data_IF_840372948752
#
_entry.id   IF_840372948752
#
_cell.length_a   1.000
_cell.length_b   1.000
_cell.length_c   1.000
_cell.angle_alpha   90.00
_cell.angle_beta   90.00
_cell.angle_gamma   90.00
#
_symmetry.space_group_name_H-M   'P 1'
#
loop_
_entity.id
_entity.type
_entity.pdbx_description
1 polymer ?
#
# COMPACT_ATOMS: atom_id res chain seq x y z
N UNK A 1 5.40 1.83 -15.97
CA UNK A 1 3.56 2.06 -15.93
C UNK A 1 3.15 1.75 -14.56
N UNK A 2 2.07 2.67 -14.03
CA UNK A 2 1.49 2.73 -12.69
C UNK A 2 -0.13 3.02 -13.34
N UNK A 3 -1.01 2.77 -12.18
CA UNK A 3 -2.41 3.07 -12.67
C UNK A 3 -2.78 4.38 -12.86
N UNK A 4 -2.26 5.58 -12.05
CA UNK A 4 -1.92 6.69 -12.07
C UNK A 4 -1.48 7.46 -13.39
N UNK A 5 -0.59 6.45 -14.10
CA UNK A 5 0.06 7.19 -14.93
C UNK A 5 -1.23 7.14 -16.67
N UNK A 6 -2.25 6.77 -15.97
CA UNK A 6 -3.35 6.61 -17.57
C UNK A 6 -4.09 7.67 -17.86
N UNK A 7 -4.21 8.80 -17.00
CA UNK A 7 -4.91 9.88 -17.55
C UNK A 7 -3.55 10.63 -18.32
N UNK A 8 -2.43 11.00 -17.94
CA UNK A 8 -1.66 11.94 -19.11
C UNK A 8 -1.24 11.02 -19.97
N UNK A 9 -1.18 9.54 -20.35
CA UNK A 9 -1.17 8.83 -21.03
C UNK A 9 -2.21 9.09 -22.20
N UNK A 10 -3.50 8.94 -21.54
CA UNK A 10 -5.04 8.94 -22.64
C UNK A 10 -4.76 10.74 -23.10
N UNK A 11 -4.41 11.29 -21.91
CA UNK A 11 -4.75 12.74 -22.50
C UNK A 11 -3.20 13.13 -23.71
N UNK A 12 -2.11 12.75 -23.58
CA UNK A 12 -1.33 13.02 -25.11
C UNK A 12 -1.47 12.03 -26.38
N UNK A 13 -2.10 10.94 -25.51
CA UNK A 13 -2.83 9.88 -27.20
C UNK A 13 -4.03 10.86 -27.90
N UNK A 14 -4.57 11.84 -27.06
CA UNK A 14 -5.90 12.17 -27.55
C UNK A 14 -5.14 13.53 -28.16
N UNK A 15 -4.44 14.03 -27.83
CA UNK A 15 -3.56 15.28 -27.94
C UNK A 15 -4.22 16.79 -27.40
N UNK A 16 -4.48 16.11 -26.33
CA UNK A 16 -5.24 17.05 -25.05
C UNK A 16 -4.02 17.86 -24.27
N UNK A 17 -3.67 18.80 -24.06
CA UNK A 17 -2.58 19.65 -22.90
C UNK A 17 -3.53 18.94 -21.78
N UNK A 18 -2.46 19.06 -20.90
CA UNK A 18 -2.57 18.83 -19.04
C UNK A 18 -1.67 19.21 -18.59
N UNK A 19 -1.94 19.83 -17.48
CA UNK A 19 -0.45 20.38 -16.38
C UNK A 19 -0.16 19.14 -15.69
N UNK A 20 1.07 19.11 -15.80
CA UNK A 20 1.69 17.83 -15.86
C UNK A 20 2.55 18.38 -13.66
N UNK A 21 2.18 19.44 -13.83
CA UNK A 21 2.79 20.04 -12.37
C UNK A 21 2.45 19.62 -11.39
N UNK A 22 1.49 19.61 -11.14
CA UNK A 22 0.56 19.18 -9.96
C UNK A 22 0.16 17.56 -10.10
N UNK A 23 0.38 16.34 -10.62
CA UNK A 23 0.08 15.32 -10.52
C UNK A 23 1.25 14.23 -10.47
N UNK A 24 0.50 13.07 -10.18
CA UNK A 24 1.54 11.98 -9.46
C UNK A 24 1.95 10.75 -11.18
N UNK A 25 1.01 10.98 -11.91
CA UNK A 25 0.80 10.18 -13.49
C UNK A 25 2.17 10.96 -14.31
N UNK A 26 3.32 10.34 -15.20
CA UNK A 26 3.73 10.45 -16.32
C UNK A 26 3.10 9.23 -17.45
N UNK A 27 3.34 10.74 -18.82
CA UNK A 27 2.22 9.87 -19.62
C UNK A 27 3.73 8.73 -20.56
N UNK A 28 3.19 7.54 -20.92
CA UNK A 28 3.85 6.64 -21.35
C UNK A 28 3.56 6.24 -22.84
N UNK A 29 2.52 7.60 -23.31
CA UNK A 29 2.37 7.35 -24.41
C UNK A 29 3.29 6.53 -25.97
N UNK A 30 4.25 7.22 -25.65
CA UNK A 30 5.39 7.15 -26.20
C UNK A 30 6.20 5.87 -26.28
N UNK A 31 6.15 5.16 -24.64
CA UNK A 31 6.36 4.01 -24.37
C UNK A 31 5.61 2.78 -24.68
N UNK A 32 4.60 3.04 -25.41
CA UNK A 32 3.56 2.36 -25.90
C UNK A 32 3.60 2.12 -27.58
N UNK A 33 3.92 3.09 -27.85
CA UNK A 33 3.87 3.09 -29.44
C UNK A 33 5.21 3.08 -29.99
N UNK A 34 6.44 2.84 -29.29
CA UNK A 34 7.20 2.83 -29.83
C UNK A 34 8.49 1.87 -28.59
N UNK A 35 8.43 0.73 -29.31
CA UNK A 35 9.84 -0.32 -28.50
C UNK A 35 11.48 0.35 -28.49
N UNK A 36 11.42 1.37 -28.84
CA UNK A 36 12.93 1.84 -28.94
C UNK A 36 12.90 3.13 -26.99
N UNK A 37 11.89 2.99 -26.63
CA UNK A 37 11.34 3.84 -25.69
C UNK A 37 11.20 3.54 -24.26
N UNK A 38 12.26 3.72 -23.26
CA UNK A 38 11.73 3.29 -22.05
C UNK A 38 10.54 3.61 -21.42
N UNK A 39 9.91 3.23 -20.11
CA UNK A 39 9.29 3.74 -19.49
C UNK A 39 9.85 5.42 -19.40
N UNK A 40 8.66 6.26 -18.90
CA UNK A 40 9.29 7.61 -17.90
C UNK A 40 8.84 7.42 -16.39
N UNK A 41 8.75 6.48 -16.30
CA UNK A 41 8.81 6.67 -14.46
C UNK A 41 9.68 5.44 -14.39
N UNK A 42 10.30 6.17 -13.02
CA UNK A 42 11.74 5.67 -12.49
C UNK A 42 11.32 5.51 -11.02
N UNK A 43 9.77 5.91 -10.60
CA UNK A 43 9.42 5.47 -9.32
C UNK A 43 7.98 5.67 -9.34
N UNK A 44 7.73 4.76 -8.32
CA UNK A 44 6.37 4.53 -7.61
C UNK A 44 6.34 4.69 -5.96
N UNK A 45 5.67 5.24 -5.55
CA UNK A 45 4.92 5.10 -4.14
C UNK A 45 3.67 4.12 -3.98
N UNK A 46 3.86 3.36 -3.40
CA UNK A 46 2.54 2.32 -3.37
C UNK A 46 1.16 3.05 -2.19
N UNK A 47 1.98 3.63 -0.99
CA UNK A 47 1.12 3.84 0.10
C UNK A 47 1.65 4.29 0.98
N UNK A 48 1.14 5.89 1.47
CA UNK A 48 1.75 6.24 2.62
C UNK A 48 0.56 6.43 3.73
N UNK A 49 0.74 5.96 4.91
CA UNK A 49 -0.62 5.89 5.48
C UNK A 49 0.84 6.04 7.21
N UNK A 50 0.69 7.24 7.73
CA UNK A 50 0.81 7.79 8.80
C UNK A 50 0.09 7.72 9.60
N UNK A 51 -0.70 6.61 9.92
CA UNK A 51 -1.26 6.32 11.25
C UNK A 51 -0.46 5.36 11.81
N UNK A 52 -0.50 5.65 13.31
CA UNK A 52 0.40 4.84 14.01
C UNK A 52 -0.33 3.32 14.66
N UNK A 53 -1.66 3.32 14.12
CA UNK A 53 -1.88 1.84 14.15
C UNK A 53 -1.14 0.40 13.70
N UNK A 54 -0.63 -0.51 14.41
CA UNK A 54 0.16 -1.22 14.02
C UNK A 54 -0.44 -2.16 12.66
N UNK A 55 -2.04 -2.32 12.51
CA UNK A 55 -2.65 -3.23 11.75
C UNK A 55 -2.70 -2.55 10.35
N UNK A 56 -2.35 -0.86 10.11
CA UNK A 56 -2.25 0.00 9.24
C UNK A 56 -0.82 -0.11 8.60
N UNK A 57 -0.62 -0.93 6.84
CA UNK A 57 0.85 -0.66 6.45
C UNK A 57 1.21 0.66 6.27
N UNK A 58 2.28 0.79 6.55
CA UNK A 58 2.87 2.61 6.80
C UNK A 58 3.34 2.94 5.61
N UNK A 59 4.24 2.30 4.61
CA UNK A 59 4.58 3.02 3.41
C UNK A 59 5.47 1.77 2.46
N UNK A 60 5.14 1.57 1.46
CA UNK A 60 5.97 1.49 0.83
C UNK A 60 6.41 2.13 -0.75
N UNK A 61 7.52 1.89 -0.86
CA UNK A 61 8.18 2.82 -2.25
C UNK A 61 9.15 1.96 -3.67
N UNK A 62 9.40 1.93 -4.65
CA UNK A 62 9.63 1.60 -5.90
C UNK A 62 10.64 2.38 -6.19
N UNK A 63 11.98 2.24 -6.46
CA UNK A 63 13.01 3.04 -7.71
C UNK A 63 13.61 2.37 -7.97
N UNK A 64 13.17 2.06 -9.15
CA UNK A 64 13.91 1.25 -10.49
C UNK A 64 13.71 0.04 -9.97
N UNK A 65 15.02 -0.29 -9.61
CA UNK A 65 14.91 -2.37 -9.33
C UNK A 65 14.64 -2.27 -8.06
N UNK A 66 14.36 -1.69 -7.01
CA UNK A 66 14.42 -1.55 -5.85
C UNK A 66 12.98 -1.64 -5.28
N UNK A 67 12.86 -2.41 -4.28
CA UNK A 67 11.42 -1.63 -3.32
C UNK A 67 11.59 -1.82 -1.95
N UNK A 68 11.66 -1.02 -0.93
CA UNK A 68 11.25 -0.41 0.07
C UNK A 68 10.04 -0.64 0.56
N UNK A 69 10.08 -1.66 1.71
CA UNK A 69 9.06 -1.53 3.11
C UNK A 69 9.34 -0.49 4.14
N UNK A 70 8.46 -0.08 4.23
CA UNK A 70 8.82 0.67 5.74
C UNK A 70 7.71 0.75 6.94
N UNK A 71 7.15 -0.19 7.59
CA UNK A 71 6.60 -1.07 8.35
C UNK A 71 5.74 -2.08 8.20
N UNK A 72 4.74 -2.43 8.95
CA UNK A 72 3.75 -3.51 8.53
C UNK A 72 3.49 -3.50 7.17
N UNK A 73 3.41 -4.71 6.86
CA UNK A 73 2.82 -4.92 4.92
C UNK A 73 1.73 -5.62 5.28
N UNK A 74 1.43 -6.07 6.35
CA UNK A 74 -0.37 -6.69 6.36
C UNK A 74 0.17 -8.33 7.09
N UNK A 75 -1.34 -8.79 7.23
CA UNK A 75 -1.60 -10.01 8.04
C UNK A 75 -1.25 -10.87 7.15
N UNK A 76 -1.01 -10.93 5.71
CA UNK A 76 -1.02 -11.76 4.93
C UNK A 76 0.56 -11.88 3.82
N UNK A 77 1.38 -12.14 4.66
CA UNK A 77 2.57 -12.09 4.01
C UNK A 77 3.37 -12.61 3.25
N UNK A 78 2.54 -14.14 3.41
CA UNK A 78 3.43 -15.57 2.79
C UNK A 78 2.87 -16.10 1.27
N UNK A 79 3.65 -16.44 0.55
CA UNK A 79 3.39 -16.67 -0.99
C UNK A 79 1.80 -18.26 -0.74
N UNK A 80 1.00 -17.90 -1.43
CA UNK A 80 -0.17 -18.68 -1.44
C UNK A 80 -0.12 -19.42 -2.92
N UNK A 81 0.07 -20.63 -3.02
CA UNK A 81 -0.01 -22.01 -3.49
C UNK A 81 -1.10 -21.96 -4.82
N UNK A 82 -1.11 -22.39 -5.77
CA UNK A 82 -2.50 -22.52 -6.69
C UNK A 82 -3.32 -23.93 -5.68
N UNK A 83 -4.98 -23.44 -5.39
CA UNK A 83 -5.25 -24.74 -4.69
C UNK A 83 -5.24 -26.14 -5.30
N UNK A 84 -4.85 -26.13 -7.03
CA UNK A 84 -4.80 -27.78 -7.22
C UNK A 84 -3.13 -27.99 -7.61
N UNK A 85 -2.21 -27.09 -7.25
CA UNK A 85 -1.09 -27.53 -7.43
C UNK A 85 -0.79 -29.20 -6.58
N UNK A 86 -0.34 -29.73 -6.98
CA UNK A 86 0.24 -30.79 -5.95
C UNK A 86 0.92 -30.69 -4.77
N UNK A 87 1.74 -29.80 -4.82
CA UNK A 87 2.35 -28.84 -3.50
C UNK A 87 1.46 -28.09 -2.18
N UNK A 88 -0.15 -29.10 -2.57
CA UNK A 88 -0.62 -28.61 -1.95
C UNK A 88 -0.84 -29.78 -0.54
N UNK A 89 0.99 -30.22 -0.07
CA UNK A 89 1.23 -30.64 1.27
C UNK A 89 1.55 -29.64 1.78
N UNK A 90 1.00 -28.67 2.66
CA UNK A 90 1.45 -27.27 3.43
C UNK A 90 2.06 -28.47 4.69
N UNK A 91 3.21 -28.51 4.56
CA UNK A 91 4.03 -29.71 5.72
C UNK A 91 3.44 -28.88 7.51
N UNK A 92 3.56 -29.92 8.42
CA UNK A 92 3.18 -29.44 9.59
C UNK A 92 4.01 -28.32 10.09
N UNK A 93 5.50 -27.92 9.42
CA UNK A 93 6.01 -27.27 10.12
C UNK A 93 5.88 -25.92 9.64
N UNK A 94 5.62 -26.28 8.00
CA UNK A 94 5.00 -24.83 7.70
C UNK A 94 3.42 -24.05 8.02
N UNK A 95 2.80 -24.86 8.52
CA UNK A 95 1.36 -24.74 9.08
C UNK A 95 1.56 -24.33 10.53
N UNK A 96 2.49 -24.47 11.33
CA UNK A 96 3.51 -23.58 12.36
C UNK A 96 4.23 -22.61 12.06
N UNK A 97 4.63 -22.47 10.96
CA UNK A 97 4.97 -21.24 10.48
C UNK A 97 3.94 -20.23 10.03
N UNK A 98 2.73 -20.50 9.39
CA UNK A 98 1.65 -20.21 9.68
C UNK A 98 0.60 -19.70 10.81
N UNK A 99 1.19 -20.27 11.77
CA UNK A 99 0.66 -20.12 13.39
C UNK A 99 1.09 -18.97 13.22
N UNK A 100 2.23 -17.81 12.85
CA UNK A 100 2.69 -16.25 13.38
C UNK A 100 1.49 -15.48 13.33
N UNK A 101 0.16 -16.33 13.20
CA UNK A 101 -0.97 -15.24 14.10
C UNK A 101 -0.80 -15.37 15.31
N UNK A 102 -0.29 -16.09 16.56
CA UNK A 102 -0.02 -16.22 17.34
C UNK A 102 0.97 -15.15 17.79
N UNK A 103 1.76 -14.41 17.37
CA UNK A 103 2.74 -13.48 16.94
C UNK A 103 2.46 -12.13 16.92
N UNK A 104 0.77 -12.16 16.28
CA UNK A 104 0.34 -11.18 15.66
C UNK A 104 -1.53 -11.39 17.06
N UNK A 105 -1.69 -12.39 17.24
CA UNK A 105 -2.94 -12.90 18.31
C UNK A 105 -2.68 -12.24 18.98
N UNK A 106 -1.35 -11.80 19.59
CA UNK A 106 -0.79 -11.01 21.22
C UNK A 106 -1.01 -9.56 20.97
N UNK A 107 -1.43 -9.01 19.57
CA UNK A 107 -2.54 -7.62 19.56
C UNK A 107 -3.60 -7.81 18.83
N UNK A 108 -4.30 -8.89 19.45
CA UNK A 108 -5.95 -9.18 19.03
C UNK A 108 -6.54 -8.41 19.79
N UNK A 109 -7.54 -7.56 19.27
CA UNK A 109 -8.54 -6.74 19.68
C UNK A 109 -9.67 -5.82 18.76
N UNK A 110 -10.37 -7.26 17.82
CA UNK A 110 -11.71 -6.59 17.50
C UNK A 110 -11.53 -6.00 15.89
N UNK A 111 -11.51 -7.47 15.07
CA UNK A 111 -11.99 -6.77 13.68
C UNK A 111 -13.67 -7.26 13.39
N UNK A 112 -13.59 -5.62 13.13
CA UNK A 112 -14.70 -5.04 12.56
C UNK A 112 -15.76 -4.40 13.98
N UNK A 113 -15.90 -3.52 14.50
CA UNK A 113 -17.15 -2.58 15.44
C UNK A 113 -16.67 -2.21 16.66
N UNK A 114 -15.05 -2.48 17.08
CA UNK A 114 -15.13 -1.75 18.52
C UNK A 114 -14.37 -0.94 18.54
N UNK A 115 -14.94 0.17 20.10
CA UNK A 115 -14.30 1.17 20.76
C UNK A 115 -12.77 1.41 20.36
N UNK A 116 -12.45 2.71 19.25
CA UNK A 116 -10.99 2.59 19.45
C UNK A 116 -9.88 3.16 20.22
N UNK A 117 -10.79 3.24 21.74
CA UNK A 117 -10.17 3.75 23.00
C UNK A 117 -8.77 2.61 23.40
N UNK A 118 -10.05 1.17 23.11
CA UNK A 118 -8.91 0.30 23.44
C UNK A 118 -7.46 -0.16 23.12
N UNK A 119 -7.02 0.70 22.16
CA UNK A 119 -5.59 0.93 21.58
C UNK A 119 -4.81 2.01 21.95
N UNK A 120 -5.41 2.21 22.75
CA UNK A 120 -4.33 3.70 23.42
C UNK A 120 -3.95 3.33 24.61
N UNK A 121 -3.06 2.32 24.58
CA UNK A 121 -2.31 2.08 25.73
C UNK A 121 -1.71 -0.02 25.55
N UNK A 122 -1.55 -0.13 24.58
CA UNK A 122 -0.94 -1.25 24.11
C UNK A 122 0.49 -1.05 23.65
N UNK A 123 1.18 -1.46 24.68
CA UNK A 123 2.70 -0.86 24.61
C UNK A 123 3.31 -1.21 23.24
N UNK A 124 3.32 -0.59 22.02
CA UNK A 124 4.27 -0.95 20.55
C UNK A 124 5.51 -1.69 21.38
N UNK A 125 5.46 -3.15 21.30
CA UNK A 125 6.65 -3.75 21.58
C UNK A 125 8.45 -3.03 20.35
N UNK A 126 8.82 -2.42 20.72
CA UNK A 126 10.20 -1.77 20.36
C UNK A 126 11.22 -2.47 20.20
N UNK A 127 10.41 -3.45 20.72
CA UNK A 127 11.62 -4.67 20.19
C UNK A 127 10.86 -6.06 19.20
N UNK A 128 9.99 -5.52 18.96
CA UNK A 128 9.09 -6.49 17.64
C UNK A 128 10.15 -6.56 16.76
N UNK A 129 10.47 -7.17 15.99
CA UNK A 129 11.45 -6.86 14.82
C UNK A 129 10.60 -6.12 13.33
N UNK A 130 12.17 -4.92 13.53
CA UNK A 130 11.52 -3.47 12.48
C UNK A 130 10.89 -3.83 11.13
N UNK A 131 10.13 -3.62 11.12
CA UNK A 131 8.97 -4.27 9.51
C UNK A 131 9.68 -3.46 8.33
N UNK A 132 10.95 -3.57 8.17
CA UNK A 132 11.62 -2.99 7.07
C UNK A 132 11.89 -4.22 6.08
N UNK A 133 11.61 -3.95 4.78
CA UNK A 133 12.12 -5.05 3.84
C UNK A 133 12.92 -4.00 2.71
N UNK A 134 13.78 -4.89 2.07
CA UNK A 134 14.24 -4.19 0.83
C UNK A 134 14.30 -5.45 0.26
N UNK A 135 13.85 -5.30 -1.70
CA UNK A 135 13.80 -6.64 -1.85
C UNK A 135 14.72 -5.65 -3.48
N UNK A 136 15.52 -6.81 -4.16
CA UNK A 136 15.53 -6.54 -6.04
C UNK A 136 14.69 -7.09 -6.41
N UNK A 137 13.43 -6.07 -7.18
CA UNK A 137 12.60 -6.56 -7.96
C UNK A 137 13.12 -7.64 -9.28
N UNK A 138 14.21 -7.03 -9.61
CA UNK A 138 14.24 -7.96 -10.69
C UNK A 138 15.12 -8.82 -11.10
N UNK A 139 15.71 -9.08 -9.86
CA UNK A 139 16.47 -9.90 -9.54
C UNK A 139 15.59 -11.08 -8.63
N UNK A 140 14.75 -11.20 -7.92
CA UNK A 140 13.92 -11.53 -6.78
C UNK A 140 12.90 -10.82 -6.96
N UNK A 141 11.56 -11.10 -8.25
CA UNK A 141 10.23 -10.59 -8.23
C UNK A 141 9.46 -11.57 -7.40
N UNK A 142 9.49 -12.38 -6.47
CA UNK A 142 9.17 -13.43 -5.82
C UNK A 142 9.10 -12.46 -4.44
N UNK A 143 9.99 -11.49 -4.07
CA UNK A 143 10.21 -10.88 -3.00
C UNK A 143 10.98 -11.91 -1.72
N UNK A 144 11.55 -13.11 -2.02
CA UNK A 144 12.29 -14.04 -1.10
C UNK A 144 12.94 -13.46 -0.17
N UNK A 145 13.92 -12.51 -0.43
CA UNK A 145 14.94 -12.47 -0.06
C UNK A 145 15.07 -10.88 0.07
N UNK A 146 14.89 -10.70 1.71
CA UNK A 146 14.98 -9.37 2.30
C UNK A 146 16.83 -8.80 2.31
N UNK A 147 17.00 -7.53 1.63
CA UNK A 147 18.60 -7.07 1.52
C UNK A 147 18.41 -5.73 2.65
N UNK A 148 17.53 -5.30 3.04
CA UNK A 148 17.35 -4.39 3.79
C UNK A 148 18.65 -3.88 4.98
N UNK A 149 19.09 -5.08 5.77
CA UNK A 149 20.41 -5.49 6.42
C UNK A 149 21.68 -5.29 5.69
N UNK A 150 21.26 -5.96 4.89
CA UNK A 150 22.98 -5.87 3.71
C UNK A 150 23.08 -5.14 2.80
N UNK A 151 22.52 -4.41 2.36
CA UNK A 151 22.41 -2.89 1.25
C UNK A 151 21.92 -1.45 1.78
N UNK A 152 22.31 -0.83 2.81
CA UNK A 152 22.18 0.04 3.89
C UNK A 152 22.20 1.53 2.95
N UNK A 153 23.29 1.23 1.73
CA UNK A 153 23.07 2.31 0.94
C UNK A 153 22.23 2.63 0.21
N UNK A 154 21.68 1.37 -0.22
CA UNK A 154 19.82 1.70 -1.19
C UNK A 154 18.96 1.73 -0.21
N UNK A 155 18.67 1.13 1.12
CA UNK A 155 17.84 1.66 2.43
C UNK A 155 18.03 3.06 2.13
N UNK A 156 19.33 3.78 2.57
CA UNK A 156 19.27 5.04 2.74
C UNK A 156 18.44 5.91 1.31
N UNK A 157 18.93 5.45 0.48
CA UNK A 157 18.43 6.09 -0.92
C UNK A 157 16.76 6.00 -1.36
N UNK A 158 16.54 5.04 -0.91
CA UNK A 158 14.90 4.42 -0.86
C UNK A 158 14.48 5.86 -0.21
N UNK A 159 14.52 5.57 1.08
CA UNK A 159 14.32 6.22 2.68
C UNK A 159 14.13 7.61 2.10
N UNK A 160 15.18 8.37 1.74
CA UNK A 160 15.02 10.08 1.30
C UNK A 160 13.97 10.36 0.73
N UNK A 161 14.21 9.49 -0.30
CA UNK A 161 12.95 9.42 -1.59
C UNK A 161 11.73 9.56 -0.99
N UNK A 162 11.43 8.28 -0.16
CA UNK A 162 10.38 8.37 0.68
C UNK A 162 9.48 9.48 1.73
N UNK A 163 11.15 9.87 2.61
CA UNK A 163 10.54 11.15 3.09
C UNK A 163 10.08 12.38 2.12
N UNK A 164 11.20 12.24 1.10
CA UNK A 164 10.38 13.67 -0.14
C UNK A 164 9.48 13.82 -0.34
N UNK A 165 8.52 12.12 -0.63
CA UNK A 165 6.77 12.29 -0.47
C UNK A 165 6.26 12.41 1.01
N UNK A 166 6.76 12.13 2.20
CA UNK A 166 6.14 12.46 3.05
C UNK A 166 5.74 14.11 3.22
N UNK A 167 6.90 15.03 2.51
CA UNK A 167 6.70 16.05 3.12
C UNK A 167 5.51 16.59 2.25
N UNK A 168 4.98 15.76 1.45
CA UNK A 168 4.12 16.48 0.86
C UNK A 168 2.43 15.83 0.93
N UNK A 169 2.78 14.96 2.12
CA UNK A 169 1.41 14.06 2.44
C UNK A 169 0.41 15.08 3.41
N UNK A 170 -0.87 14.95 2.66
CA UNK A 170 -2.22 15.60 3.51
C UNK A 170 -2.91 14.88 3.79
N UNK A 171 -3.00 14.80 5.30
CA UNK A 171 -3.85 14.28 6.23
C UNK A 171 -4.93 13.40 5.11
N UNK A 172 -4.93 12.27 6.05
CA UNK A 172 -6.38 11.25 5.45
C UNK A 172 -7.84 11.99 6.07
N UNK A 173 -8.53 11.91 4.93
CA UNK A 173 -10.62 12.81 5.22
C UNK A 173 -10.95 11.14 5.33
N UNK A 174 -11.01 10.72 6.90
CA UNK A 174 -11.71 9.63 7.09
C UNK A 174 -12.54 10.16 7.87
N UNK A 175 -13.91 10.39 7.72
CA UNK A 175 -14.79 10.72 8.12
C UNK A 175 -15.42 9.32 9.35
N UNK A 176 -16.37 10.09 10.13
CA UNK A 176 -17.23 8.62 10.50
C UNK A 176 -18.57 8.87 9.81
N UNK A 177 -19.01 6.94 9.49
CA UNK A 177 -20.41 7.04 8.83
C UNK A 177 -21.28 7.79 9.58
N UNK A 178 -22.32 8.80 8.59
CA UNK A 178 -23.32 8.88 8.65
C UNK A 178 -24.49 8.02 8.97
N UNK A 179 -25.19 8.07 9.87
CA UNK A 179 -26.40 7.24 10.35
C UNK A 179 -27.66 7.88 9.01
N UNK A 180 -27.54 8.84 8.77
CA UNK A 180 -28.62 9.07 7.65
C UNK A 180 -28.10 8.50 6.17
N UNK A 181 -26.83 7.63 5.93
CA UNK A 181 -26.78 7.01 4.71
C UNK A 181 -27.24 5.76 5.02
N UNK A 182 -28.01 5.56 5.62
CA UNK A 182 -28.72 4.21 5.67
C UNK A 182 -29.66 3.80 5.03
N UNK A 183 -29.49 2.86 3.99
CA UNK A 183 -30.87 2.51 3.20
C UNK A 183 -32.12 2.05 3.33
N UNK A 184 -32.22 1.62 4.42
CA UNK A 184 -33.59 1.62 5.37
C UNK A 184 -34.00 2.44 5.22
N UNK A 185 -33.18 4.31 4.94
CA UNK A 185 -34.57 5.61 5.02
C UNK A 185 -34.73 5.69 3.60
N UNK A 186 -33.85 5.30 2.57
CA UNK A 186 -34.39 5.21 0.98
C UNK A 186 -34.76 3.84 0.63
N UNK A 187 -35.71 3.39 1.16
CA UNK A 187 -36.14 2.14 0.23
C UNK A 187 -35.14 0.95 0.10
N UNK A 188 -34.23 0.80 0.69
CA UNK A 188 -33.36 -0.16 0.90
C UNK A 188 -32.14 -0.05 -0.46
N UNK A 189 -32.11 0.86 -0.79
CA UNK A 189 -31.11 1.76 -1.69
C UNK A 189 -29.91 2.50 -1.90
N UNK A 190 -28.68 1.91 -1.75
CA UNK A 190 -28.12 3.49 -1.26
C UNK A 190 -27.88 4.40 -2.61
N UNK A 191 -27.92 5.92 -2.09
CA UNK A 191 -28.54 7.06 -2.43
C UNK A 191 -28.04 8.14 -2.22
N UNK A 192 -26.97 9.43 -2.75
CA UNK A 192 -26.91 10.27 -2.46
C UNK A 192 -27.41 11.17 -1.56
N UNK A 193 -28.68 10.92 -1.18
CA UNK A 193 -29.67 12.07 -0.90
C UNK A 193 -29.43 12.49 0.90
N UNK A 194 -28.19 11.30 1.81
CA UNK A 194 -28.60 11.38 2.99
C UNK A 194 -27.18 12.66 3.41
N UNK A 195 -26.37 13.68 2.97
CA UNK A 195 -25.43 14.50 2.34
C UNK A 195 -26.49 16.06 2.36
N UNK A 196 -26.64 16.97 3.41
CA UNK A 196 -27.29 18.51 2.84
C UNK A 196 -26.44 18.67 2.04
N UNK A 197 -27.43 19.63 0.78
CA UNK A 197 -26.65 20.10 -0.12
C UNK A 197 -25.41 20.82 0.02
N UNK A 198 -24.37 20.99 0.14
CA UNK A 198 -23.10 21.73 -0.26
C UNK A 198 -23.31 23.11 -1.40
N UNK A 199 -24.86 23.84 -1.91
CA UNK A 199 -24.84 24.67 -2.29
C UNK A 199 -24.40 26.02 -2.06
N UNK A 200 -23.66 26.53 -1.38
CA UNK A 200 -22.46 27.52 -1.32
C UNK A 200 -22.54 28.33 -2.56
#
# INVERSE_FOLDING_TARGET
MHIVDWYPTLAEAAGIPYDASDQDGVSQWQSLVSLATPSNREEVVYNLDLSWDPIQGRAAIRVGDYKLIAGYPGLYSEWYPLPDSASCHVSQDDLAAHASLERVAGMGGGVFGGDTRSWRGTDFDATAPSFYYLFNLKDDPEERRNLYSSEPDVVRRLASRLDAHRARYVQPNFPVPSPQADPALYGGVWTPGWCPDISG
#
